data_IF_926555720809
#
_entry.id   IF_926555720809
#
_cell.length_a   1.000
_cell.length_b   1.000
_cell.length_c   1.000
_cell.angle_alpha   90.00
_cell.angle_beta   90.00
_cell.angle_gamma   90.00
#
_symmetry.space_group_name_H-M   'P 1'
#
loop_
_entity.id
_entity.type
_entity.pdbx_description
1 polymer ?
#
# COMPACT_ATOMS: atom_id res chain seq x y z
N UNK A 1 -45.32 54.21 -41.13
CA UNK A 1 -46.72 54.96 -41.79
C UNK A 1 -45.96 56.49 -42.13
N UNK A 2 -45.79 57.14 -43.46
CA UNK A 2 -45.12 57.75 -44.10
C UNK A 2 -45.97 59.00 -44.76
N UNK A 3 -46.42 59.18 -44.40
CA UNK A 3 -47.91 59.72 -45.70
C UNK A 3 -48.66 60.86 -45.16
N UNK A 4 -48.46 61.81 -43.91
CA UNK A 4 -49.44 62.79 -43.54
C UNK A 4 -48.38 63.82 -43.26
N UNK A 5 -46.89 64.18 -43.28
CA UNK A 5 -46.21 65.29 -42.69
C UNK A 5 -46.09 66.51 -44.29
N UNK A 6 -46.75 65.58 -45.50
CA UNK A 6 -46.74 66.59 -46.82
C UNK A 6 -47.75 67.84 -47.37
N UNK A 7 -48.14 67.96 -46.09
CA UNK A 7 -49.30 68.84 -46.16
C UNK A 7 -49.58 70.24 -45.87
N UNK A 8 -48.50 70.56 -45.32
CA UNK A 8 -48.54 72.26 -44.50
C UNK A 8 -47.28 72.93 -44.82
N UNK A 9 -46.45 72.69 -46.30
CA UNK A 9 -45.95 73.37 -46.74
C UNK A 9 -46.43 74.00 -48.30
N UNK A 10 -47.69 74.81 -48.40
CA UNK A 10 -47.69 75.32 -49.85
C UNK A 10 -48.50 76.33 -49.77
N UNK A 11 -48.47 77.98 -49.36
CA UNK A 11 -49.00 78.69 -49.45
C UNK A 11 -48.07 80.03 -49.14
N UNK A 12 -46.89 80.00 -48.99
CA UNK A 12 -46.32 81.61 -48.65
C UNK A 12 -46.88 82.11 -50.21
N UNK A 13 -47.84 82.74 -50.31
CA UNK A 13 -48.47 83.70 -51.39
C UNK A 13 -48.17 84.95 -50.62
N UNK A 14 -46.66 86.04 -51.18
CA UNK A 14 -46.05 86.84 -51.31
C UNK A 14 -47.44 88.22 -51.37
N UNK A 15 -48.75 88.14 -50.63
CA UNK A 15 -49.66 88.70 -50.84
C UNK A 15 -49.03 90.72 -50.99
N UNK A 16 -49.08 90.91 -52.45
CA UNK A 16 -48.91 92.31 -52.40
C UNK A 16 -50.45 92.82 -51.77
N UNK A 17 -49.81 92.96 -50.25
CA UNK A 17 -50.79 94.03 -49.38
C UNK A 17 -51.61 95.05 -50.33
N UNK A 18 -52.41 95.62 -50.62
CA UNK A 18 -52.69 97.07 -50.67
C UNK A 18 -52.49 98.11 -49.75
N UNK A 19 -51.59 98.82 -49.76
CA UNK A 19 -51.08 99.76 -49.52
C UNK A 19 -52.33 100.60 -48.86
N UNK A 20 -52.77 100.97 -47.91
CA UNK A 20 -53.56 102.35 -46.88
C UNK A 20 -53.34 103.13 -47.90
N UNK A 21 -54.49 104.04 -48.28
CA UNK A 21 -54.38 105.56 -48.96
C UNK A 21 -53.70 106.59 -47.68
N UNK A 22 -53.24 107.51 -47.71
CA UNK A 22 -52.51 108.43 -47.26
C UNK A 22 -53.71 108.43 -45.86
N UNK A 23 -54.78 108.88 -45.88
CA UNK A 23 -55.79 109.46 -44.85
C UNK A 23 -56.25 108.14 -43.98
N UNK A 24 -56.29 106.62 -44.59
CA UNK A 24 -56.46 105.45 -43.86
C UNK A 24 -55.47 105.26 -43.45
N UNK A 25 -54.01 105.21 -43.91
CA UNK A 25 -53.09 105.22 -42.60
C UNK A 25 -52.63 106.37 -41.55
N UNK A 26 -53.27 107.17 -41.80
CA UNK A 26 -53.21 107.90 -40.67
C UNK A 26 -54.38 107.60 -39.74
N UNK A 27 -55.92 107.68 -40.13
CA UNK A 27 -56.78 107.00 -38.71
C UNK A 27 -56.09 105.99 -38.18
N UNK A 28 -55.96 105.14 -38.89
CA UNK A 28 -55.06 103.77 -38.51
C UNK A 28 -53.99 104.03 -37.42
N UNK A 29 -53.26 104.93 -37.97
CA UNK A 29 -52.40 105.50 -37.14
C UNK A 29 -53.04 106.16 -35.68
N UNK A 30 -53.78 107.07 -35.87
CA UNK A 30 -53.94 107.49 -34.47
C UNK A 30 -54.55 106.44 -33.29
N UNK A 31 -55.25 105.48 -33.84
CA UNK A 31 -55.72 104.44 -33.27
C UNK A 31 -54.60 104.01 -32.44
N UNK A 32 -53.53 103.46 -33.20
CA UNK A 32 -52.67 102.85 -32.45
C UNK A 32 -51.48 103.43 -31.63
N UNK A 33 -51.31 105.02 -31.55
CA UNK A 33 -50.83 105.88 -31.29
C UNK A 33 -51.78 105.65 -29.94
N UNK A 34 -52.77 106.45 -29.87
CA UNK A 34 -54.00 105.63 -28.88
C UNK A 34 -53.83 104.05 -27.58
N UNK A 35 -53.32 103.39 -28.60
CA UNK A 35 -52.86 102.04 -27.89
C UNK A 35 -51.80 102.08 -27.27
N UNK A 36 -50.51 102.53 -27.59
CA UNK A 36 -49.07 102.64 -27.10
C UNK A 36 -49.13 103.42 -25.72
N UNK A 37 -50.18 105.03 -25.89
CA UNK A 37 -50.56 105.23 -24.93
C UNK A 37 -51.30 104.54 -23.36
N UNK A 38 -52.37 103.93 -24.01
CA UNK A 38 -53.15 102.99 -22.81
C UNK A 38 -52.05 101.93 -22.41
N UNK A 39 -51.08 101.30 -23.09
CA UNK A 39 -50.50 100.47 -22.60
C UNK A 39 -49.14 101.59 -21.68
N UNK A 40 -48.99 102.19 -21.88
CA UNK A 40 -48.03 103.09 -21.47
C UNK A 40 -48.40 103.71 -19.95
N UNK A 41 -50.34 103.82 -19.81
CA UNK A 41 -50.78 104.17 -18.79
C UNK A 41 -50.91 102.95 -17.77
N UNK A 42 -50.91 102.01 -18.72
CA UNK A 42 -51.20 100.42 -17.73
C UNK A 42 -49.80 100.13 -17.38
N UNK A 43 -48.47 100.57 -17.81
CA UNK A 43 -47.24 100.11 -16.93
C UNK A 43 -46.92 100.81 -15.53
N UNK A 44 -47.62 102.53 -15.57
CA UNK A 44 -48.10 103.51 -14.35
C UNK A 44 -48.67 102.90 -13.44
N UNK A 45 -50.01 101.82 -13.88
CA UNK A 45 -50.81 101.66 -12.92
C UNK A 45 -50.29 100.17 -12.52
N UNK A 46 -49.43 99.21 -13.15
CA UNK A 46 -48.76 97.85 -12.86
C UNK A 46 -47.04 98.05 -12.76
N UNK A 47 -46.95 98.63 -11.86
CA UNK A 47 -45.04 98.23 -11.99
C UNK A 47 -44.42 97.34 -11.63
N UNK A 48 -43.65 96.43 -11.71
CA UNK A 48 -43.05 95.36 -11.09
C UNK A 48 -42.03 95.50 -9.79
N UNK A 49 -42.23 96.57 -9.28
CA UNK A 49 -41.87 96.89 -7.52
C UNK A 49 -42.21 97.78 -7.31
N UNK A 50 -42.91 97.56 -5.78
CA UNK A 50 -44.00 98.48 -5.00
C UNK A 50 -43.33 99.18 -4.35
N UNK A 51 -42.51 99.95 -4.89
CA UNK A 51 -40.77 100.62 -4.28
C UNK A 51 -41.45 102.01 -4.64
N UNK A 52 -41.37 102.75 -3.75
CA UNK A 52 -42.44 104.38 -4.40
C UNK A 52 -43.50 105.25 -3.87
N UNK A 53 -43.71 105.10 -2.24
CA UNK A 53 -44.33 106.05 -1.69
C UNK A 53 -44.20 106.02 0.30
N UNK A 54 -43.36 106.95 0.57
CA UNK A 54 -43.01 106.86 1.85
C UNK A 54 -44.46 107.95 2.50
N UNK A 55 -44.73 107.77 3.51
CA UNK A 55 -45.25 109.12 4.06
C UNK A 55 -46.30 109.20 4.79
N UNK A 56 -47.37 108.41 4.67
CA UNK A 56 -48.60 108.54 5.13
C UNK A 56 -49.16 107.58 6.20
N UNK A 57 -48.74 106.31 6.84
CA UNK A 57 -48.82 104.82 7.35
C UNK A 57 -48.19 104.63 8.41
N UNK A 58 -47.19 105.39 9.10
CA UNK A 58 -45.98 104.65 10.44
C UNK A 58 -46.86 104.24 11.41
N UNK A 59 -48.58 104.55 11.81
CA UNK A 59 -49.05 104.17 12.84
C UNK A 59 -49.32 102.89 12.63
N UNK A 60 -49.90 102.29 11.45
CA UNK A 60 -50.67 100.73 11.70
C UNK A 60 -49.83 99.42 11.67
N UNK A 61 -48.18 100.22 10.96
CA UNK A 61 -47.17 98.83 10.75
C UNK A 61 -46.58 98.46 12.02
N UNK A 62 -46.85 99.57 13.64
CA UNK A 62 -45.87 98.69 14.65
C UNK A 62 -46.78 98.02 15.13
N UNK A 63 -48.40 98.41 15.46
CA UNK A 63 -49.78 97.28 15.72
C UNK A 63 -49.34 96.14 14.67
N UNK A 64 -49.55 95.98 13.72
CA UNK A 64 -49.12 94.62 13.14
C UNK A 64 -48.22 93.85 13.02
N UNK A 65 -46.67 94.51 13.26
CA UNK A 65 -45.60 94.04 13.79
C UNK A 65 -45.68 93.52 15.56
N UNK A 66 -46.20 94.26 16.33
CA UNK A 66 -46.87 93.66 18.13
C UNK A 66 -47.73 92.01 17.78
N UNK A 67 -48.68 92.32 16.79
CA UNK A 67 -49.40 90.83 16.26
C UNK A 67 -48.94 90.11 15.56
N UNK A 68 -47.75 90.38 15.36
CA UNK A 68 -47.10 89.28 14.83
C UNK A 68 -45.76 88.59 15.26
N UNK A 69 -45.21 89.51 16.23
CA UNK A 69 -44.62 88.95 17.11
C UNK A 69 -44.99 88.43 18.45
N UNK A 70 -46.61 88.59 18.76
CA UNK A 70 -47.14 87.89 19.98
C UNK A 70 -47.72 86.60 19.12
N UNK A 71 -48.14 86.69 18.11
CA UNK A 71 -48.41 85.41 17.36
C UNK A 71 -47.32 84.07 17.23
N UNK A 72 -46.03 84.84 17.04
CA UNK A 72 -44.88 84.18 17.09
C UNK A 72 -44.55 83.44 18.06
N UNK A 73 -44.89 84.00 19.38
CA UNK A 73 -44.11 83.48 20.84
C UNK A 73 -45.80 82.64 21.01
N UNK A 74 -46.77 82.61 20.68
CA UNK A 74 -47.75 81.52 21.01
C UNK A 74 -47.38 80.34 20.01
N UNK A 75 -46.88 80.65 18.70
CA UNK A 75 -46.26 79.60 18.16
C UNK A 75 -45.12 78.53 18.59
N UNK A 76 -44.35 79.18 19.29
CA UNK A 76 -43.42 78.59 19.86
C UNK A 76 -43.69 77.91 21.18
N UNK A 77 -45.20 78.52 22.55
CA UNK A 77 -45.05 77.76 23.74
C UNK A 77 -45.95 76.79 22.57
N UNK A 78 -46.43 76.49 21.73
CA UNK A 78 -47.39 75.46 21.55
C UNK A 78 -46.59 74.59 20.51
N UNK A 79 -45.53 74.74 19.97
CA UNK A 79 -44.66 73.54 19.56
C UNK A 79 -43.52 73.20 20.67
N UNK A 80 -43.38 73.91 21.51
CA UNK A 80 -42.63 73.13 22.95
C UNK A 80 -43.46 72.21 23.67
N UNK A 81 -45.07 72.75 24.06
CA UNK A 81 -46.00 71.79 24.28
C UNK A 81 -45.85 70.32 23.95
N UNK A 82 -46.15 70.96 22.52
CA UNK A 82 -46.03 69.62 21.60
C UNK A 82 -44.89 68.67 21.85
N UNK A 83 -43.63 69.24 21.69
CA UNK A 83 -42.79 68.44 21.93
C UNK A 83 -42.22 68.36 23.15
N UNK A 84 -42.84 68.34 24.06
CA UNK A 84 -42.32 68.19 25.77
C UNK A 84 -43.40 66.79 25.79
N UNK A 85 -44.87 66.33 24.56
CA UNK A 85 -45.20 65.62 25.06
C UNK A 85 -44.88 64.23 24.30
N UNK A 86 -43.81 64.03 23.72
CA UNK A 86 -43.04 63.02 23.09
C UNK A 86 -41.64 62.37 23.73
N UNK A 87 -41.36 62.94 24.35
CA UNK A 87 -39.87 62.32 25.16
C UNK A 87 -40.19 62.08 26.28
N UNK A 88 -40.57 60.50 26.53
CA UNK A 88 -40.42 59.18 27.60
C UNK A 88 -40.78 58.07 27.22
N UNK A 89 -39.79 57.27 27.62
CA UNK A 89 -39.61 55.81 27.82
C UNK A 89 -38.66 55.16 27.03
N UNK A 90 -37.93 54.32 27.82
CA UNK A 90 -36.73 53.98 27.34
C UNK A 90 -36.66 52.48 27.09
N UNK A 91 -36.02 52.36 26.08
CA UNK A 91 -35.51 50.84 25.84
C UNK A 91 -35.61 49.18 26.28
N UNK A 92 -35.35 48.49 25.42
CA UNK A 92 -35.78 46.77 25.86
C UNK A 92 -36.76 46.02 24.44
N UNK A 93 -35.81 45.35 24.01
CA UNK A 93 -36.57 43.88 23.39
C UNK A 93 -37.76 43.01 23.28
N UNK A 94 -38.23 43.24 21.82
CA UNK A 94 -38.53 41.76 21.44
C UNK A 94 -38.86 41.95 19.78
N UNK A 95 -38.83 41.17 19.14
CA UNK A 95 -39.16 40.89 17.70
C UNK A 95 -40.78 39.94 17.95
N UNK A 96 -41.32 40.15 16.27
CA UNK A 96 -42.03 39.12 16.00
C UNK A 96 -43.70 39.33 16.20
N UNK A 97 -44.26 39.05 14.86
CA UNK A 97 -45.34 38.32 14.77
C UNK A 97 -46.59 38.78 16.11
N UNK A 98 -48.11 39.30 15.74
CA UNK A 98 -48.98 38.91 14.22
C UNK A 98 -49.67 40.11 13.87
N UNK A 99 -50.45 39.86 12.25
CA UNK A 99 -51.51 40.81 11.93
C UNK A 99 -52.64 40.35 11.94
N UNK A 100 -53.70 41.36 11.63
CA UNK A 100 -54.68 40.74 12.00
C UNK A 100 -55.87 41.32 12.80
N UNK A 101 -55.68 42.34 13.53
CA UNK A 101 -57.19 42.88 13.78
C UNK A 101 -57.19 44.22 14.25
N UNK A 102 -57.76 45.39 13.67
CA UNK A 102 -58.37 46.43 14.29
C UNK A 102 -58.91 47.42 13.11
N UNK A 103 -60.08 47.28 11.98
CA UNK A 103 -60.55 48.32 11.53
C UNK A 103 -61.36 48.48 12.42
N UNK A 104 -61.85 49.97 12.57
CA UNK A 104 -63.16 50.43 13.22
C UNK A 104 -62.26 51.26 14.74
N UNK A 105 -61.99 51.91 14.52
CA UNK A 105 -62.53 53.19 15.58
C UNK A 105 -61.25 54.32 15.32
N UNK A 106 -61.20 55.38 14.23
CA UNK A 106 -61.04 56.54 14.56
C UNK A 106 -61.62 57.99 13.58
N UNK A 107 -63.25 57.70 13.35
CA UNK A 107 -63.87 58.58 12.33
C UNK A 107 -64.31 59.73 13.19
N UNK A 108 -62.87 61.03 13.42
CA UNK A 108 -63.12 62.41 13.79
C UNK A 108 -62.08 62.97 13.76
N UNK A 109 -61.55 63.32 12.21
CA UNK A 109 -60.46 64.41 12.16
C UNK A 109 -59.74 65.02 10.64
N UNK A 110 -60.98 64.90 10.12
CA UNK A 110 -61.42 65.36 8.93
C UNK A 110 -61.92 66.37 8.58
N UNK A 111 -62.79 67.39 9.32
CA UNK A 111 -63.70 68.70 9.38
C UNK A 111 -62.52 69.61 9.68
N UNK A 112 -61.74 69.60 10.56
CA UNK A 112 -60.72 70.68 10.73
C UNK A 112 -59.71 70.72 9.96
N UNK A 113 -59.49 69.72 8.89
CA UNK A 113 -58.17 70.12 7.48
C UNK A 113 -59.16 70.96 6.48
N UNK A 114 -60.08 70.83 6.32
CA UNK A 114 -61.04 71.43 4.76
C UNK A 114 -60.92 72.97 5.31
N UNK A 115 -61.11 73.61 6.40
CA UNK A 115 -61.22 74.94 6.49
C UNK A 115 -60.03 75.84 5.91
N UNK A 116 -58.32 75.03 6.10
CA UNK A 116 -57.04 75.87 5.96
C UNK A 116 -56.94 75.69 3.86
N UNK A 117 -57.80 74.38 4.04
CA UNK A 117 -57.44 74.98 2.36
C UNK A 117 -58.14 75.57 1.42
N UNK A 118 -59.30 76.10 2.35
CA UNK A 118 -60.08 77.52 1.79
C UNK A 118 -59.72 78.40 2.02
N UNK A 119 -59.28 78.67 2.77
CA UNK A 119 -58.44 79.89 2.75
C UNK A 119 -57.09 80.12 2.24
N UNK A 120 -56.55 79.32 1.70
CA UNK A 120 -55.07 79.20 0.71
C UNK A 120 -55.28 79.23 -0.19
N UNK A 121 -56.87 79.25 -0.34
CA UNK A 121 -56.98 79.66 -2.09
C UNK A 121 -57.39 80.79 -2.89
N UNK A 122 -58.38 81.90 -1.34
CA UNK A 122 -58.60 82.73 -1.44
C UNK A 122 -58.16 83.65 -1.76
N UNK A 123 -56.54 83.97 -0.98
CA UNK A 123 -55.86 84.91 -0.80
C UNK A 123 -54.48 84.70 -1.55
N UNK A 124 -55.12 83.47 -2.69
CA UNK A 124 -53.82 83.51 -4.02
C UNK A 124 -54.51 83.96 -4.79
N UNK A 125 -55.59 84.95 -5.14
CA UNK A 125 -55.88 85.77 -5.96
C UNK A 125 -56.01 87.04 -5.81
N UNK A 126 -55.59 87.65 -4.82
CA UNK A 126 -55.49 89.16 -4.54
C UNK A 126 -53.51 89.60 -4.70
N UNK A 127 -52.92 88.86 -5.07
CA UNK A 127 -51.19 89.29 -5.43
C UNK A 127 -51.04 87.68 -6.77
N UNK A 128 -50.54 88.90 -7.70
CA UNK A 128 -50.09 88.21 -8.74
C UNK A 128 -48.65 88.07 -8.60
N UNK A 129 -47.83 86.98 -8.97
CA UNK A 129 -46.49 86.69 -8.69
C UNK A 129 -45.42 87.45 -9.02
N UNK A 130 -44.56 88.11 -8.77
CA UNK A 130 -43.58 88.71 -8.86
C UNK A 130 -43.03 88.19 -10.62
N UNK A 131 -43.15 86.99 -10.76
CA UNK A 131 -42.54 86.68 -12.15
C UNK A 131 -43.86 86.66 -13.15
N UNK A 132 -45.27 86.98 -12.79
CA UNK A 132 -46.39 86.88 -13.65
C UNK A 132 -46.26 88.13 -13.60
N UNK A 133 -45.84 89.13 -12.88
CA UNK A 133 -45.56 90.85 -12.67
C UNK A 133 -44.79 91.02 -13.88
N UNK A 134 -43.70 90.59 -13.89
CA UNK A 134 -42.66 90.14 -14.81
C UNK A 134 -42.85 89.98 -16.30
N UNK A 135 -43.38 88.79 -16.85
CA UNK A 135 -44.04 88.14 -17.64
C UNK A 135 -44.95 89.74 -17.84
N UNK A 136 -46.59 89.68 -17.41
CA UNK A 136 -46.76 90.91 -17.65
C UNK A 136 -46.82 92.11 -18.32
N UNK A 137 -45.28 92.95 -17.46
CA UNK A 137 -44.45 93.74 -17.81
C UNK A 137 -43.34 93.29 -19.39
N UNK A 138 -43.38 92.77 -19.59
CA UNK A 138 -42.76 91.80 -20.89
C UNK A 138 -43.61 91.54 -22.43
N UNK A 139 -44.61 90.68 -21.83
CA UNK A 139 -45.63 90.92 -22.79
C UNK A 139 -46.34 92.40 -23.03
N UNK A 140 -46.10 93.03 -22.05
CA UNK A 140 -46.90 94.57 -22.18
C UNK A 140 -45.99 95.31 -23.48
N UNK A 141 -44.68 95.09 -22.60
CA UNK A 141 -43.28 95.66 -23.51
C UNK A 141 -43.41 95.21 -24.91
N UNK A 142 -43.64 93.81 -25.64
CA UNK A 142 -43.93 93.05 -26.36
C UNK A 142 -44.52 94.13 -27.84
N UNK A 143 -45.89 94.50 -26.78
CA UNK A 143 -47.36 94.57 -27.64
C UNK A 143 -46.69 96.24 -27.96
N UNK A 144 -46.29 96.62 -27.04
CA UNK A 144 -45.81 97.84 -27.07
C UNK A 144 -45.32 98.44 -28.14
N UNK A 145 -43.72 97.57 -28.25
CA UNK A 145 -43.14 97.45 -29.41
C UNK A 145 -43.64 97.79 -30.46
N UNK A 146 -44.34 95.85 -30.63
CA UNK A 146 -44.90 95.39 -32.06
C UNK A 146 -45.87 96.77 -32.72
N UNK A 147 -46.77 97.19 -31.79
CA UNK A 147 -47.57 98.53 -32.29
C UNK A 147 -46.80 99.55 -32.51
N UNK A 148 -45.64 99.90 -32.21
CA UNK A 148 -44.53 100.99 -32.48
C UNK A 148 -44.59 100.66 -33.84
N UNK A 149 -43.61 99.76 -33.95
CA UNK A 149 -43.29 99.31 -35.20
C UNK A 149 -44.27 99.17 -36.40
N UNK A 150 -45.25 99.03 -36.08
CA UNK A 150 -46.50 98.90 -36.67
C UNK A 150 -46.80 100.33 -37.34
N UNK A 151 -47.06 101.39 -36.05
CA UNK A 151 -48.00 102.36 -36.63
C UNK A 151 -46.63 102.85 -37.48
N UNK A 152 -45.85 103.17 -36.81
CA UNK A 152 -44.35 104.01 -38.28
C UNK A 152 -44.45 103.06 -39.44
N UNK A 153 -44.74 101.95 -39.72
CA UNK A 153 -44.46 101.36 -40.69
C UNK A 153 -46.02 102.18 -42.08
N UNK A 154 -47.06 101.78 -40.86
CA UNK A 154 -48.20 102.34 -41.44
C UNK A 154 -47.87 104.28 -41.98
N UNK A 155 -47.38 104.80 -41.24
CA UNK A 155 -47.16 106.20 -41.36
C UNK A 155 -46.09 106.37 -42.46
N UNK A 156 -44.80 105.62 -42.84
CA UNK A 156 -43.99 105.72 -43.32
C UNK A 156 -43.95 105.08 -45.13
N UNK A 157 -44.91 103.63 -44.88
CA UNK A 157 -45.05 103.17 -45.87
C UNK A 157 -46.46 102.42 -46.50
N UNK A 158 -47.64 102.86 -45.33
CA UNK A 158 -48.72 102.52 -45.73
C UNK A 158 -49.36 101.25 -45.50
N UNK A 159 -48.35 100.59 -44.76
CA UNK A 159 -48.42 98.73 -44.56
C UNK A 159 -47.92 98.51 -43.31
N UNK A 160 -49.07 97.37 -43.02
CA UNK A 160 -48.99 96.71 -41.71
C UNK A 160 -48.27 95.35 -41.25
N UNK A 161 -47.30 94.85 -42.40
CA UNK A 161 -46.74 94.06 -42.72
C UNK A 161 -45.51 93.59 -41.35
N UNK A 162 -45.00 94.01 -40.21
CA UNK A 162 -44.69 94.28 -38.95
C UNK A 162 -45.58 93.30 -37.70
N UNK A 163 -46.88 93.80 -37.81
CA UNK A 163 -47.95 92.69 -37.10
C UNK A 163 -47.77 91.21 -37.64
N UNK A 164 -48.08 90.96 -38.86
CA UNK A 164 -48.01 89.78 -39.85
C UNK A 164 -46.82 88.98 -39.17
N UNK A 165 -45.16 89.48 -39.54
CA UNK A 165 -44.63 89.06 -38.88
C UNK A 165 -44.22 88.72 -37.91
N UNK A 166 -44.91 89.69 -36.78
CA UNK A 166 -44.88 89.38 -35.35
C UNK A 166 -45.78 88.41 -34.94
N UNK A 167 -46.77 87.99 -35.25
CA UNK A 167 -47.76 86.84 -35.39
C UNK A 167 -47.49 85.75 -35.94
N UNK A 168 -46.66 85.55 -36.80
CA UNK A 168 -45.89 84.48 -37.59
C UNK A 168 -45.00 83.50 -36.76
N UNK A 169 -44.47 85.06 -36.08
CA UNK A 169 -43.15 84.73 -35.10
C UNK A 169 -43.49 83.40 -33.79
N UNK A 170 -44.80 84.32 -33.33
CA UNK A 170 -45.29 83.79 -32.33
C UNK A 170 -45.62 82.56 -31.92
N UNK A 171 -46.29 82.46 -33.46
CA UNK A 171 -47.16 80.63 -34.15
C UNK A 171 -45.95 80.14 -34.12
N UNK A 172 -44.94 80.12 -34.74
CA UNK A 172 -43.74 79.85 -35.47
C UNK A 172 -42.63 79.24 -33.47
N UNK A 173 -42.83 80.11 -32.71
CA UNK A 173 -42.49 79.75 -31.37
C UNK A 173 -43.25 78.92 -30.51
N UNK A 174 -44.62 79.03 -30.66
CA UNK A 174 -45.91 78.09 -30.06
C UNK A 174 -45.47 76.73 -30.38
N UNK A 175 -45.62 76.45 -32.10
CA UNK A 175 -45.19 75.54 -32.42
C UNK A 175 -43.80 74.59 -31.98
N UNK A 176 -43.10 75.44 -31.91
CA UNK A 176 -41.64 74.61 -31.31
C UNK A 176 -41.86 74.42 -29.98
N UNK A 177 -42.78 75.18 -28.79
CA UNK A 177 -42.95 74.25 -27.93
C UNK A 177 -43.73 73.02 -27.59
N UNK A 178 -44.53 73.24 -28.63
CA UNK A 178 -45.38 71.81 -28.62
C UNK A 178 -44.51 71.16 -29.10
N UNK A 179 -43.96 71.23 -30.27
CA UNK A 179 -42.96 69.94 -30.64
C UNK A 179 -42.16 69.98 -29.66
N UNK A 180 -41.65 70.86 -28.67
CA UNK A 180 -40.84 69.97 -27.20
C UNK A 180 -41.18 68.89 -26.21
N UNK A 181 -42.48 69.56 -26.04
CA UNK A 181 -43.51 69.25 -24.70
C UNK A 181 -44.02 67.84 -25.44
N UNK A 182 -44.07 67.60 -26.84
CA UNK A 182 -44.05 66.32 -27.80
C UNK A 182 -43.13 65.07 -27.12
N UNK A 183 -42.18 65.57 -27.98
CA UNK A 183 -40.87 65.09 -27.74
C UNK A 183 -40.45 64.95 -26.17
N UNK A 184 -41.05 65.44 -25.29
CA UNK A 184 -40.28 65.37 -23.98
C UNK A 184 -41.46 64.38 -23.35
N UNK A 185 -42.53 64.52 -23.65
CA UNK A 185 -43.06 63.22 -23.56
C UNK A 185 -43.05 61.67 -23.72
N UNK A 186 -42.65 61.67 -25.25
CA UNK A 186 -42.40 60.32 -25.91
C UNK A 186 -40.98 59.73 -25.04
N UNK A 187 -39.95 60.90 -24.59
CA UNK A 187 -38.93 60.65 -23.79
C UNK A 187 -39.14 60.13 -22.57
N UNK A 188 -40.28 60.59 -22.11
CA UNK A 188 -40.93 60.18 -20.54
C UNK A 188 -41.05 58.76 -20.63
N UNK A 189 -41.74 57.82 -21.54
CA UNK A 189 -42.57 56.67 -21.93
C UNK A 189 -40.93 55.50 -22.53
N UNK A 190 -40.52 56.23 -23.58
CA UNK A 190 -38.86 55.60 -23.76
C UNK A 190 -38.33 55.25 -22.09
N UNK A 191 -38.36 56.21 -21.26
CA UNK A 191 -37.50 55.95 -20.36
C UNK A 191 -38.12 55.24 -19.58
N UNK A 192 -39.69 55.22 -19.22
CA UNK A 192 -40.22 54.37 -18.46
C UNK A 192 -40.40 52.72 -19.02
N UNK A 193 -40.51 52.36 -20.32
CA UNK A 193 -40.34 51.54 -21.05
C UNK A 193 -38.93 50.85 -20.73
N UNK A 194 -37.59 51.56 -20.95
CA UNK A 194 -36.25 51.08 -20.73
C UNK A 194 -36.33 50.64 -18.91
N UNK A 195 -36.71 51.65 -18.31
CA UNK A 195 -36.90 51.15 -16.77
C UNK A 195 -37.13 49.96 -16.46
N UNK A 196 -38.44 49.68 -16.86
CA UNK A 196 -39.55 48.24 -17.13
C UNK A 196 -38.21 46.97 -17.39
N UNK A 197 -37.72 47.42 -18.85
CA UNK A 197 -36.69 46.37 -19.24
C UNK A 197 -36.04 45.81 -18.69
N UNK A 198 -35.03 46.95 -17.81
CA UNK A 198 -33.82 46.45 -16.81
C UNK A 198 -33.98 45.90 -15.83
N UNK A 199 -35.68 46.63 -15.18
CA UNK A 199 -35.85 45.52 -14.02
C UNK A 199 -36.46 44.24 -13.91
N UNK A 200 -37.13 44.31 -15.50
CA UNK A 200 -37.47 42.25 -15.82
C UNK A 200 -36.06 41.56 -16.43
N UNK A 201 -35.07 42.51 -16.85
CA UNK A 201 -34.03 41.66 -17.18
C UNK A 201 -33.45 41.23 -15.75
N UNK A 202 -33.06 42.42 -14.85
CA UNK A 202 -32.90 41.92 -13.44
C UNK A 202 -33.25 40.97 -12.73
N UNK A 203 -34.56 40.80 -12.68
CA UNK A 203 -35.61 39.90 -12.12
C UNK A 203 -34.90 38.13 -12.85
N UNK A 204 -34.97 38.25 -14.36
CA UNK A 204 -34.73 37.44 -14.95
C UNK A 204 -33.25 36.74 -14.80
N UNK A 205 -31.86 37.61 -14.25
CA UNK A 205 -30.97 37.16 -14.06
C UNK A 205 -30.21 36.71 -12.57
N UNK A 206 -31.53 37.37 -11.65
CA UNK A 206 -31.64 36.88 -10.33
C UNK A 206 -32.26 35.27 -10.18
N UNK A 207 -33.33 35.07 -11.16
CA UNK A 207 -34.07 33.75 -10.89
C UNK A 207 -32.99 32.16 -12.21
N UNK A 208 -32.47 33.00 -12.69
CA UNK A 208 -30.92 32.31 -13.67
C UNK A 208 -29.39 32.29 -12.31
N UNK A 209 -29.49 33.12 -11.06
CA UNK A 209 -28.15 32.66 -10.69
C UNK A 209 -29.23 31.48 -9.59
N UNK A 210 -30.35 31.78 -9.12
CA UNK A 210 -30.61 30.95 -7.76
C UNK A 210 -30.69 29.90 -8.32
N UNK A 211 -31.44 29.50 -9.65
CA UNK A 211 -31.76 28.51 -10.61
C UNK A 211 -29.87 27.74 -10.53
N UNK A 212 -29.11 28.28 -11.06
CA UNK A 212 -27.70 27.86 -11.01
C UNK A 212 -27.03 26.93 -9.31
N UNK A 213 -27.18 28.33 -8.57
CA UNK A 213 -27.21 28.10 -7.16
C UNK A 213 -27.59 26.68 -6.52
N UNK A 214 -29.12 26.58 -7.24
CA UNK A 214 -29.75 25.35 -6.63
C UNK A 214 -29.31 24.03 -7.09
N UNK A 215 -29.00 24.08 -8.51
CA UNK A 215 -28.43 23.27 -8.94
C UNK A 215 -26.47 22.98 -8.56
N UNK A 216 -25.68 23.85 -8.14
CA UNK A 216 -24.20 23.97 -7.58
C UNK A 216 -24.35 23.38 -5.92
N UNK A 217 -25.85 22.74 -5.42
CA UNK A 217 -26.45 22.17 -4.48
C UNK A 217 -26.35 20.70 -4.83
N UNK A 218 -27.41 20.71 -5.81
CA UNK A 218 -27.92 19.53 -5.98
C UNK A 218 -26.54 18.34 -6.46
N UNK A 219 -25.54 18.94 -7.52
CA UNK A 219 -24.29 18.01 -7.68
C UNK A 219 -23.52 18.25 -6.44
N UNK A 220 -23.36 18.98 -5.29
CA UNK A 220 -22.58 18.78 -4.25
C UNK A 220 -23.05 17.44 -3.72
N UNK A 221 -24.16 17.39 -3.16
CA UNK A 221 -24.86 16.74 -2.62
C UNK A 221 -24.67 15.52 -3.00
N UNK A 222 -24.84 15.21 -4.72
CA UNK A 222 -24.58 13.82 -5.09
C UNK A 222 -23.57 13.11 -5.29
N UNK A 223 -22.26 14.54 -5.55
CA UNK A 223 -20.98 14.30 -5.48
C UNK A 223 -20.41 13.14 -4.13
N UNK A 224 -21.22 14.37 -2.92
CA UNK A 224 -20.93 13.74 -1.42
C UNK A 224 -21.48 11.85 -1.33
N UNK A 225 -22.79 12.14 -1.73
CA UNK A 225 -23.48 10.65 -2.08
C UNK A 225 -22.76 9.67 -2.54
N UNK A 226 -22.03 9.92 -3.98
CA UNK A 226 -20.88 9.23 -4.73
C UNK A 226 -19.96 9.13 -4.16
N UNK A 227 -19.26 9.90 -3.47
CA UNK A 227 -18.02 9.69 -2.74
C UNK A 227 -18.07 8.57 -1.50
N UNK A 228 -19.25 8.85 -0.57
CA UNK A 228 -19.59 7.86 0.34
C UNK A 228 -19.75 6.45 -0.18
N UNK A 229 -20.12 6.35 -1.41
CA UNK A 229 -20.97 4.72 -1.67
C UNK A 229 -19.09 4.07 -1.96
N UNK A 230 -18.60 5.00 -3.08
CA UNK A 230 -17.09 4.59 -3.82
C UNK A 230 -16.17 4.35 -2.56
N UNK A 231 -16.11 5.19 -1.23
CA UNK A 231 -15.39 4.73 0.29
C UNK A 231 -16.00 3.31 0.66
N UNK A 232 -16.93 3.54 0.66
CA UNK A 232 -17.52 2.02 1.43
C UNK A 232 -17.57 1.02 0.55
N UNK A 233 -17.41 0.77 -0.29
CA UNK A 233 -17.24 -0.19 -1.48
C UNK A 233 -16.17 -0.65 -1.63
N UNK A 234 -15.09 0.59 -1.39
CA UNK A 234 -13.42 0.05 -1.38
C UNK A 234 -13.11 -0.60 -0.41
N UNK A 235 -14.13 -0.06 0.63
CA UNK A 235 -13.18 -0.45 2.08
C UNK A 235 -14.18 -1.99 2.11
N UNK A 236 -15.24 -2.37 1.71
CA UNK A 236 -15.69 -3.66 1.43
C UNK A 236 -15.29 -4.58 0.47
N UNK A 237 -14.58 -4.01 -0.76
CA UNK A 237 -13.46 -5.17 -1.58
C UNK A 237 -12.72 -5.16 -0.58
N UNK A 238 -11.55 -3.97 -0.21
CA UNK A 238 -10.09 -4.62 0.67
C UNK A 238 -10.84 -5.38 2.14
N UNK A 239 -11.72 -5.46 2.83
CA UNK A 239 -11.99 -6.56 3.47
C UNK A 239 -12.36 -7.85 3.15
N UNK A 240 -12.73 -8.35 1.91
CA UNK A 240 -12.88 -9.28 1.04
C UNK A 240 -11.57 -9.92 0.66
N UNK A 241 -10.83 -9.10 0.53
CA UNK A 241 -10.02 -9.35 -0.23
C UNK A 241 -8.89 -9.82 0.81
N UNK A 242 -8.29 -9.12 1.74
CA UNK A 242 -7.83 -9.18 3.06
C UNK A 242 -8.03 -10.59 3.80
N UNK A 243 -9.32 -10.90 3.76
CA UNK A 243 -9.87 -12.23 4.34
C UNK A 243 -9.82 -13.38 3.39
N UNK A 244 -9.58 -12.81 2.02
CA UNK A 244 -9.42 -14.27 1.13
C UNK A 244 -7.32 -14.32 1.20
N UNK A 245 -6.99 -13.49 1.39
CA UNK A 245 -5.57 -13.63 1.40
C UNK A 245 -5.29 -14.19 2.71
N UNK A 246 -5.90 -13.93 4.10
CA UNK A 246 -5.47 -14.50 5.02
C UNK A 246 -6.04 -15.82 5.04
N UNK A 247 -7.23 -16.08 4.58
CA UNK A 247 -7.77 -18.10 4.49
C UNK A 247 -6.82 -18.02 3.59
N UNK A 248 -5.83 -18.06 2.25
CA UNK A 248 -5.35 -18.73 1.81
C UNK A 248 -4.14 -18.87 2.16
N UNK A 249 -3.72 -17.82 2.86
CA UNK A 249 -2.16 -18.33 4.07
C UNK A 249 -2.37 -19.47 5.43
N UNK A 250 -3.59 -19.66 5.46
CA UNK A 250 -4.04 -20.29 6.56
C UNK A 250 -3.82 -21.40 6.03
N UNK A 251 -4.57 -21.92 4.43
CA UNK A 251 -4.14 -23.07 3.90
C UNK A 251 -2.74 -23.92 3.58
N UNK A 252 -2.65 -22.87 3.38
CA UNK A 252 -0.40 -22.88 2.56
C UNK A 252 0.16 -23.07 4.03
N UNK A 253 0.19 -22.45 5.47
CA UNK A 253 0.50 -22.59 6.14
C UNK A 253 0.20 -23.84 7.05
N UNK A 254 -1.17 -24.66 6.94
CA UNK A 254 -1.43 -25.51 7.14
C UNK A 254 -1.34 -26.65 6.56
N UNK A 255 -0.79 -26.60 5.30
CA UNK A 255 -0.46 -28.01 4.27
C UNK A 255 1.74 -27.66 4.77
N UNK A 256 1.51 -26.69 4.58
CA UNK A 256 3.81 -26.43 5.37
C UNK A 256 3.91 -26.94 6.50
N UNK A 257 2.87 -26.59 7.37
CA UNK A 257 3.10 -27.42 8.46
C UNK A 257 2.84 -29.07 8.54
N UNK A 258 2.35 -29.68 7.50
CA UNK A 258 1.86 -31.20 7.41
C UNK A 258 3.10 -31.53 6.67
N UNK A 259 3.50 -31.38 6.01
CA UNK A 259 5.04 -31.42 5.20
C UNK A 259 5.88 -31.49 5.95
N UNK A 260 6.42 -30.50 7.02
CA UNK A 260 7.28 -30.10 8.15
C UNK A 260 7.14 -31.11 8.77
N UNK A 261 5.93 -31.70 9.44
CA UNK A 261 6.05 -32.89 9.87
C UNK A 261 6.23 -34.21 9.35
N UNK A 262 5.86 -34.56 8.39
CA UNK A 262 6.83 -35.54 7.71
C UNK A 262 8.01 -35.65 7.58
N UNK A 263 8.61 -34.34 7.26
CA UNK A 263 9.92 -34.14 6.78
C UNK A 263 11.19 -34.25 8.34
N UNK A 264 10.43 -33.72 9.34
CA UNK A 264 10.95 -34.23 10.57
C UNK A 264 10.90 -35.76 11.15
N UNK A 265 9.82 -36.54 10.64
CA UNK A 265 9.67 -37.79 11.15
C UNK A 265 10.34 -38.64 10.23
N UNK A 266 10.92 -38.36 8.62
CA UNK A 266 12.21 -39.18 7.79
C UNK A 266 13.15 -38.85 8.27
N UNK A 267 13.71 -37.38 9.00
CA UNK A 267 14.93 -37.44 9.56
C UNK A 267 15.27 -38.38 10.62
N UNK A 268 13.91 -38.40 11.76
CA UNK A 268 14.06 -39.64 13.02
C UNK A 268 14.41 -40.90 12.85
N UNK A 269 13.14 -41.68 11.54
CA UNK A 269 13.72 -42.22 10.78
C UNK A 269 14.82 -42.68 10.11
N UNK A 270 15.67 -41.70 9.64
CA UNK A 270 17.11 -41.46 8.99
C UNK A 270 18.21 -41.60 10.33
N UNK A 271 17.62 -40.88 10.95
CA UNK A 271 18.79 -40.88 12.51
C UNK A 271 18.97 -42.11 13.23
N UNK A 272 17.81 -42.79 13.36
CA UNK A 272 17.79 -44.42 13.45
C UNK A 272 18.18 -45.65 12.75
N UNK A 273 17.68 -45.37 11.47
CA UNK A 273 18.24 -46.41 10.69
C UNK A 273 20.10 -45.97 10.64
N UNK A 274 20.80 -44.48 10.78
CA UNK A 274 22.21 -44.88 10.69
C UNK A 274 22.29 -45.34 12.09
N UNK A 275 22.30 -45.19 12.81
CA UNK A 275 22.06 -45.45 14.57
C UNK A 275 22.37 -47.57 14.69
N UNK A 276 21.21 -47.72 13.84
CA UNK A 276 20.95 -49.74 14.02
C UNK A 276 22.29 -50.00 12.74
N UNK A 277 22.61 -49.04 12.10
CA UNK A 277 23.70 -49.14 11.15
C UNK A 277 24.90 -49.78 11.48
N UNK A 278 25.38 -48.33 12.52
CA UNK A 278 26.29 -48.85 13.56
C UNK A 278 26.73 -49.95 14.44
N UNK A 279 25.44 -49.97 15.17
CA UNK A 279 25.15 -50.88 15.85
C UNK A 279 25.77 -52.24 15.77
N UNK A 280 25.22 -52.77 14.33
CA UNK A 280 25.34 -53.68 13.70
C UNK A 280 26.71 -53.89 13.39
N UNK A 281 27.32 -52.71 12.39
CA UNK A 281 28.42 -52.77 11.96
C UNK A 281 29.87 -53.03 13.08
N UNK A 282 29.77 -52.22 14.47
CA UNK A 282 30.21 -52.61 15.37
C UNK A 282 29.92 -54.17 16.00
N UNK A 283 29.15 -54.38 16.12
CA UNK A 283 28.93 -56.00 16.44
C UNK A 283 29.40 -56.90 15.83
N UNK A 284 29.50 -56.86 14.05
CA UNK A 284 30.09 -57.66 13.19
C UNK A 284 32.02 -57.18 13.13
N UNK A 285 32.38 -55.98 13.37
CA UNK A 285 33.42 -55.45 13.26
C UNK A 285 34.24 -56.77 15.05
N UNK A 286 33.15 -56.54 16.13
CA UNK A 286 33.73 -57.35 17.20
C UNK A 286 33.78 -59.56 17.06
N UNK A 287 33.11 -59.84 15.94
CA UNK A 287 32.65 -60.87 15.98
C UNK A 287 33.86 -61.12 15.11
N UNK A 288 33.70 -60.42 13.93
CA UNK A 288 35.18 -60.83 13.14
C UNK A 288 36.60 -60.63 13.59
N UNK A 289 36.85 -59.80 14.66
CA UNK A 289 38.03 -59.77 15.61
C UNK A 289 38.26 -60.85 16.05
N UNK A 290 37.15 -61.65 17.10
CA UNK A 290 37.24 -62.97 18.07
C UNK A 290 37.88 -64.06 16.85
N UNK A 291 37.37 -64.23 15.56
CA UNK A 291 37.48 -64.97 14.93
C UNK A 291 39.17 -64.89 14.66
N UNK A 292 39.13 -63.72 14.26
CA UNK A 292 40.95 -63.48 13.61
C UNK A 292 42.14 -64.15 14.84
N UNK A 293 41.51 -63.44 16.26
CA UNK A 293 42.48 -63.49 17.22
C UNK A 293 42.35 -65.28 17.31
N UNK A 294 41.15 -66.00 17.01
CA UNK A 294 41.18 -67.60 17.29
C UNK A 294 42.52 -67.52 15.77
N UNK A 295 42.10 -67.46 14.60
CA UNK A 295 42.80 -67.73 13.39
C UNK A 295 44.34 -67.46 14.22
N UNK A 296 44.75 -66.49 14.27
CA UNK A 296 45.94 -66.13 14.76
C UNK A 296 46.55 -67.06 15.35
N UNK A 297 46.08 -67.98 16.90
CA UNK A 297 46.36 -68.52 17.52
C UNK A 297 46.32 -69.96 17.31
N UNK A 298 45.57 -70.43 16.48
CA UNK A 298 45.69 -71.58 16.08
C UNK A 298 47.11 -71.60 14.72
N UNK A 299 47.13 -70.59 13.78
CA UNK A 299 48.16 -70.39 13.40
C UNK A 299 49.50 -70.45 14.24
N UNK A 300 50.31 -69.89 14.78
CA UNK A 300 51.23 -69.43 15.63
C UNK A 300 50.97 -71.18 16.54
N UNK A 301 50.11 -71.69 16.76
CA UNK A 301 50.26 -72.90 17.14
C UNK A 301 50.60 -74.21 16.43
N UNK A 302 49.82 -74.32 14.98
CA UNK A 302 50.28 -74.87 13.99
C UNK A 302 52.20 -75.16 13.65
N UNK A 303 52.33 -73.62 13.56
CA UNK A 303 53.54 -73.49 13.22
C UNK A 303 54.43 -73.83 14.84
N UNK A 304 54.34 -73.68 15.77
CA UNK A 304 55.52 -73.81 16.76
C UNK A 304 55.24 -75.48 16.98
N UNK A 305 53.71 -76.18 17.06
CA UNK A 305 53.80 -77.41 17.08
C UNK A 305 54.51 -78.38 16.19
N UNK A 306 54.51 -77.82 14.71
CA UNK A 306 55.63 -78.15 13.39
C UNK A 306 57.18 -78.42 13.87
N UNK A 307 57.34 -76.74 14.18
CA UNK A 307 59.01 -76.45 14.41
C UNK A 307 59.45 -77.11 15.46
N UNK A 308 58.50 -77.65 16.80
CA UNK A 308 59.04 -78.48 17.35
C UNK A 308 59.26 -79.87 17.15
N UNK A 309 58.20 -80.51 16.42
CA UNK A 309 58.83 -81.80 15.75
C UNK A 309 59.34 -81.94 14.55
N UNK A 310 60.00 -80.84 13.90
CA UNK A 310 61.11 -80.69 13.20
C UNK A 310 62.66 -80.81 13.96
N UNK A 311 62.63 -80.07 15.14
CA UNK A 311 63.44 -80.16 16.10
C UNK A 311 63.94 -81.94 16.64
N UNK A 312 62.41 -82.51 16.70
CA UNK A 312 62.75 -83.38 17.45
C UNK A 312 62.69 -84.67 16.25
N UNK A 313 62.77 -84.43 15.50
CA UNK A 313 63.06 -85.33 14.10
C UNK A 313 64.55 -85.09 12.98
N UNK A 314 65.17 -83.66 13.73
CA UNK A 314 66.28 -83.34 13.59
C UNK A 314 67.59 -84.15 14.84
N UNK A 315 67.21 -84.10 15.87
CA UNK A 315 67.00 -84.83 17.26
C UNK A 315 67.53 -86.04 16.65
N UNK A 316 66.73 -86.77 16.33
CA UNK A 316 66.29 -88.06 15.81
C UNK A 316 67.46 -88.53 14.88
N UNK A 317 67.42 -87.84 13.72
CA UNK A 317 68.46 -88.15 12.66
C UNK A 317 70.02 -88.06 13.45
N UNK A 318 70.32 -86.92 14.24
CA UNK A 318 71.43 -86.88 14.72
C UNK A 318 71.99 -87.62 15.73
N UNK A 319 71.07 -88.07 16.18
CA UNK A 319 71.20 -89.30 17.18
C UNK A 319 71.52 -90.94 16.19
N UNK A 320 71.02 -90.62 15.13
CA UNK A 320 71.13 -91.87 14.25
C UNK A 320 72.37 -91.93 13.20
N UNK A 321 72.93 -90.42 13.28
CA UNK A 321 73.75 -90.45 12.96
C UNK A 321 75.21 -90.17 13.45
N UNK A 322 74.87 -89.99 15.17
CA UNK A 322 76.07 -90.64 15.41
C UNK A 322 76.30 -91.96 16.20
N UNK A 323 74.83 -92.93 16.22
CA UNK A 323 74.87 -94.36 16.27
C UNK A 323 75.48 -94.68 15.14
N UNK A 324 75.42 -94.60 14.11
CA UNK A 324 75.97 -94.72 12.95
C UNK A 324 77.82 -94.59 12.62
N UNK A 325 78.17 -93.65 12.90
CA UNK A 325 79.66 -93.00 13.51
C UNK A 325 80.34 -93.98 14.41
N UNK A 326 79.74 -93.90 15.57
CA UNK A 326 79.74 -95.08 16.76
C UNK A 326 79.93 -97.06 16.49
N UNK A 327 79.36 -97.27 15.37
CA UNK A 327 79.20 -98.48 14.93
C UNK A 327 80.19 -98.42 13.83
N UNK A 328 80.62 -98.02 13.11
CA UNK A 328 81.39 -97.85 12.13
C UNK A 328 82.79 -97.62 12.42
N UNK A 329 82.65 -97.06 13.90
CA UNK A 329 84.32 -96.48 14.96
C UNK A 329 84.51 -98.22 14.99
N UNK A 330 83.71 -98.82 16.12
CA UNK A 330 83.58 -99.89 16.81
C UNK A 330 83.98 -101.21 15.79
N UNK A 331 83.04 -101.10 14.42
CA UNK A 331 84.16 -102.33 13.29
C UNK A 331 85.07 -101.54 12.81
N UNK A 332 86.02 -100.76 12.63
CA UNK A 332 87.16 -100.37 12.78
C UNK A 332 87.75 -100.99 13.87
N UNK A 333 87.47 -100.74 14.55
CA UNK A 333 88.64 -101.44 15.89
C UNK A 333 88.00 -103.07 16.20
N UNK A 334 87.35 -103.63 15.70
CA UNK A 334 86.95 -104.93 15.58
C UNK A 334 87.35 -105.39 14.49
N UNK A 335 87.75 -104.82 13.35
CA UNK A 335 88.79 -104.91 12.38
C UNK A 335 90.19 -105.44 12.25
N UNK A 336 90.53 -103.66 13.26
CA UNK A 336 91.86 -104.01 13.63
C UNK A 336 92.80 -104.78 14.64
N UNK A 337 91.48 -105.56 15.84
CA UNK A 337 91.96 -106.33 16.38
C UNK A 337 91.94 -108.10 15.98
N UNK A 338 91.45 -107.82 14.91
CA UNK A 338 90.79 -109.35 14.27
C UNK A 338 92.49 -109.03 13.09
N UNK A 339 92.84 -107.87 12.21
CA UNK A 339 94.08 -108.08 11.89
C UNK A 339 95.17 -108.43 12.67
N UNK A 340 94.98 -107.92 14.10
CA UNK A 340 96.57 -108.05 15.53
C UNK A 340 96.51 -109.48 15.69
N UNK A 341 94.96 -109.93 15.72
CA UNK A 341 95.19 -111.38 16.26
C UNK A 341 95.69 -112.14 15.07
N UNK A 342 95.29 -112.18 13.65
CA UNK A 342 95.71 -112.47 12.71
C UNK A 342 97.55 -112.40 12.47
N UNK A 343 98.04 -111.31 13.04
CA UNK A 343 99.44 -111.04 12.82
C UNK A 343 99.87 -112.06 14.18
N UNK A 344 99.59 -111.63 15.14
CA UNK A 344 99.75 -112.63 16.47
C UNK A 344 100.01 -114.11 15.87
N UNK A 345 99.08 -114.86 15.37
CA UNK A 345 99.14 -116.13 15.10
C UNK A 345 99.74 -116.50 13.66
N UNK A 346 100.20 -115.55 12.74
CA UNK A 346 101.04 -115.48 12.09
C UNK A 346 102.37 -115.65 12.40
N UNK A 347 103.03 -114.85 13.63
CA UNK A 347 103.81 -114.48 14.31
C UNK A 347 104.21 -115.66 14.69
N UNK A 348 103.20 -115.94 15.76
CA UNK A 348 103.34 -117.08 16.38
C UNK A 348 103.64 -118.90 15.31
N UNK A 349 103.53 -118.61 14.55
CA UNK A 349 102.97 -119.63 13.26
C UNK A 349 104.81 -120.07 12.81
N UNK A 350 105.04 -118.62 12.21
CA UNK A 350 106.44 -118.29 11.41
C UNK A 350 107.30 -118.48 12.80
N UNK A 351 107.38 -118.31 14.21
CA UNK A 351 108.14 -118.75 15.24
C UNK A 351 107.84 -120.69 15.29
N UNK A 352 106.78 -121.22 15.24
CA UNK A 352 106.98 -122.65 15.14
C UNK A 352 107.45 -123.10 13.83
N UNK A 353 107.10 -122.78 12.52
CA UNK A 353 107.92 -122.93 11.56
C UNK A 353 109.17 -122.80 11.24
N UNK A 354 109.73 -121.61 12.18
CA UNK A 354 111.27 -121.36 12.37
C UNK A 354 111.79 -122.12 13.28
N UNK A 355 111.29 -123.06 14.57
CA UNK A 355 111.84 -124.10 15.21
C UNK A 355 111.75 -125.34 14.37
N UNK A 356 110.53 -125.20 13.24
CA UNK A 356 110.75 -126.67 13.01
C UNK A 356 111.92 -126.60 11.67
N UNK A 357 112.31 -125.33 11.22
CA UNK A 357 113.46 -125.06 10.28
C UNK A 357 114.53 -125.42 11.32
N UNK A 358 114.60 -124.78 12.75
CA UNK A 358 115.90 -125.04 13.24
C UNK A 358 115.97 -126.91 13.70
N UNK A 359 115.25 -127.27 13.64
CA UNK A 359 115.00 -128.63 14.27
C UNK A 359 114.93 -129.72 13.30
N UNK A 360 114.30 -129.03 11.68
CA UNK A 360 114.86 -129.90 10.50
C UNK A 360 116.41 -129.66 10.45
N UNK A 361 117.16 -128.42 10.75
CA UNK A 361 118.39 -127.57 10.76
C UNK A 361 119.58 -129.08 11.57
N UNK A 362 119.04 -129.52 12.75
CA UNK A 362 119.55 -130.30 13.95
C UNK A 362 119.21 -131.06 13.41
N UNK A 363 118.06 -132.10 12.18
CA UNK A 363 117.72 -133.00 11.60
C UNK A 363 118.79 -133.44 10.34
N UNK A 364 119.23 -132.19 10.13
CA UNK A 364 120.40 -132.18 8.39
C UNK A 364 121.78 -132.98 8.94
N UNK A 365 121.80 -132.10 10.24
CA UNK A 365 123.51 -132.52 11.03
C UNK A 365 123.32 -133.74 11.39
N UNK A 366 122.21 -134.56 12.09
CA UNK A 366 122.46 -135.60 12.24
C UNK A 366 121.76 -137.09 11.16
N UNK A 367 122.26 -136.94 9.98
CA UNK A 367 121.94 -137.73 8.60
C UNK A 367 122.94 -138.21 7.91
N UNK A 368 124.06 -137.94 7.96
CA UNK A 368 125.16 -138.52 7.36
C UNK A 368 125.95 -139.39 7.92
N UNK A 369 125.65 -140.48 8.45
CA UNK A 369 126.70 -141.67 8.25
C UNK A 369 125.51 -143.47 8.72
N UNK A 370 126.18 -143.95 8.23
CA UNK A 370 125.76 -145.83 8.67
C UNK A 370 124.48 -145.87 9.07
N UNK A 371 123.76 -146.95 8.10
CA UNK A 371 123.70 -148.63 7.88
C UNK A 371 123.84 -149.63 8.63
N UNK A 372 123.06 -150.43 8.18
CA UNK A 372 123.00 -152.10 8.21
C UNK A 372 121.55 -152.12 9.93
N UNK A 373 121.24 -153.42 9.32
CA UNK A 373 119.99 -154.02 10.59
C UNK A 373 119.02 -154.55 10.28
N UNK A 374 118.63 -156.03 10.27
CA UNK A 374 117.31 -156.61 10.33
C UNK A 374 116.78 -157.24 11.47
N UNK A 375 115.50 -157.42 11.39
CA UNK A 375 114.60 -158.25 12.66
C UNK A 375 115.20 -158.97 12.94
N UNK A 376 114.62 -159.67 14.36
CA UNK A 376 114.00 -158.94 15.02
C UNK A 376 113.66 -159.83 16.69
N UNK A 377 112.28 -159.33 17.60
CA UNK A 377 111.89 -159.87 18.65
C UNK A 377 110.63 -159.05 19.63
N UNK A 378 109.54 -159.33 19.74
CA UNK A 378 108.61 -158.65 20.16
C UNK A 378 108.02 -158.97 21.90
N UNK A 379 106.84 -158.49 21.79
CA UNK A 379 105.76 -158.02 23.20
C UNK A 379 106.06 -157.62 24.23
N UNK A 380 105.55 -156.94 25.14
CA UNK A 380 104.06 -156.69 25.03
C UNK A 380 103.48 -155.77 26.09
N UNK A 381 102.21 -155.21 25.90
CA UNK A 381 101.77 -154.62 27.68
C UNK A 381 101.74 -153.36 27.58
N UNK A 382 100.90 -152.63 29.14
CA UNK A 382 99.63 -152.79 29.64
C UNK A 382 98.64 -151.85 29.51
N UNK A 383 97.66 -151.22 29.28
CA UNK A 383 95.84 -151.12 30.09
C UNK A 383 96.11 -149.79 31.01
N UNK A 384 94.59 -148.88 30.36
CA UNK A 384 93.37 -149.00 31.58
C UNK A 384 93.21 -147.45 31.74
N UNK A 385 92.50 -146.96 32.62
CA UNK A 385 91.42 -147.46 32.88
C UNK A 385 89.89 -145.65 33.28
N UNK A 386 88.92 -146.36 32.68
CA UNK A 386 87.06 -145.99 33.38
C UNK A 386 86.68 -144.60 34.26
N UNK A 387 85.80 -144.08 34.59
CA UNK A 387 84.86 -144.93 34.25
C UNK A 387 83.20 -143.93 34.21
N UNK A 388 82.48 -143.72 33.80
CA UNK A 388 80.51 -143.97 33.90
C UNK A 388 80.54 -142.57 34.62
N UNK A 389 78.89 -142.12 34.76
CA UNK A 389 77.49 -142.23 34.66
C UNK A 389 76.47 -141.90 34.14
N UNK A 390 75.13 -142.10 33.69
CA UNK A 390 74.26 -141.15 33.18
C UNK A 390 72.76 -141.32 34.32
N UNK A 391 71.83 -140.88 33.42
CA UNK A 391 70.24 -140.92 34.24
C UNK A 391 69.58 -138.97 33.99
N UNK A 392 68.08 -139.57 33.54
CA UNK A 392 67.33 -138.55 33.08
C UNK A 392 66.16 -138.32 34.47
N UNK A 393 64.89 -137.74 34.39
CA UNK A 393 64.30 -136.91 33.62
C UNK A 393 63.10 -135.86 34.35
N UNK A 394 62.72 -134.69 33.26
CA UNK A 394 61.41 -134.05 33.64
C UNK A 394 61.56 -132.92 34.14
N UNK A 395 60.62 -132.14 34.20
CA UNK A 395 60.46 -130.47 34.38
C UNK A 395 59.15 -130.66 35.38
N UNK A 396 57.73 -129.09 35.64
CA UNK A 396 58.08 -128.49 35.21
C UNK A 396 57.64 -127.27 36.69
N UNK A 397 57.51 -125.73 36.31
CA UNK A 397 56.45 -124.69 36.45
C UNK A 397 56.52 -124.03 35.42
N UNK A 398 55.93 -122.75 34.99
CA UNK A 398 54.43 -122.60 35.22
C UNK A 398 54.16 -121.84 36.81
N UNK A 399 53.65 -120.57 36.88
CA UNK A 399 52.75 -119.96 35.82
C UNK A 399 53.03 -118.17 36.37
N UNK A 400 52.39 -117.32 35.51
CA UNK A 400 51.19 -116.72 34.98
C UNK A 400 51.27 -115.29 34.12
N UNK A 401 50.40 -114.17 33.44
CA UNK A 401 48.92 -114.16 33.00
C UNK A 401 48.87 -113.22 32.30
N UNK A 402 47.89 -113.24 31.70
CA UNK A 402 47.13 -112.49 30.70
C UNK A 402 45.38 -112.41 31.55
N UNK A 403 44.51 -111.66 30.82
CA UNK A 403 44.35 -110.25 30.36
C UNK A 403 43.72 -109.17 31.88
N UNK A 404 43.72 -108.21 31.19
CA UNK A 404 42.13 -107.52 31.77
C UNK A 404 41.56 -106.33 30.79
N UNK A 405 40.57 -106.11 30.67
CA UNK A 405 39.78 -104.72 30.12
C UNK A 405 38.60 -104.30 30.75
N UNK A 406 38.69 -103.02 30.83
CA UNK A 406 37.52 -101.81 31.27
C UNK A 406 38.29 -100.46 31.36
N UNK A 407 37.42 -99.16 31.66
CA UNK A 407 36.41 -98.88 30.72
C UNK A 407 36.24 -97.50 30.80
N UNK A 408 35.71 -96.65 29.62
CA UNK A 408 35.06 -95.46 29.43
C UNK A 408 35.93 -94.38 29.88
N UNK A 409 35.97 -93.12 29.53
CA UNK A 409 34.77 -92.57 29.00
C UNK A 409 35.35 -91.15 28.24
N UNK A 410 34.98 -90.68 27.17
CA UNK A 410 33.47 -90.36 26.58
C UNK A 410 33.09 -88.99 27.07
N UNK A 411 33.64 -88.04 26.52
CA UNK A 411 33.20 -86.64 26.64
C UNK A 411 33.60 -86.44 25.14
N UNK A 412 32.96 -86.63 23.55
CA UNK A 412 31.87 -85.97 23.23
C UNK A 412 32.05 -84.69 22.64
N UNK A 413 32.43 -84.32 21.43
CA UNK A 413 32.28 -82.98 20.72
C UNK A 413 30.37 -83.20 20.50
N UNK A 414 30.29 -81.86 20.91
CA UNK A 414 28.77 -81.56 20.04
C UNK A 414 29.26 -79.98 19.47
N UNK A 415 28.93 -80.28 18.48
CA UNK A 415 28.55 -79.48 16.86
C UNK A 415 27.31 -79.54 16.37
N UNK A 416 26.40 -78.92 16.47
CA UNK A 416 25.28 -79.07 15.76
C UNK A 416 24.21 -77.64 16.08
N UNK A 417 24.24 -76.48 15.27
CA UNK A 417 23.14 -75.71 15.29
C UNK A 417 22.81 -76.55 14.04
N UNK A 418 21.27 -75.42 13.53
CA UNK A 418 20.72 -74.77 13.69
C UNK A 418 18.81 -74.40 13.46
N UNK A 419 18.73 -73.47 14.15
CA UNK A 419 17.37 -73.50 14.26
C UNK A 419 17.20 -71.92 13.75
N UNK A 420 16.70 -71.13 12.56
CA UNK A 420 16.36 -69.98 12.26
C UNK A 420 15.52 -69.92 10.88
N UNK A 421 14.52 -70.00 11.11
CA UNK A 421 14.11 -70.13 10.09
C UNK A 421 12.17 -69.33 10.92
N UNK A 422 11.42 -68.47 10.81
CA UNK A 422 11.07 -67.84 9.43
C UNK A 422 10.00 -66.88 9.08
N UNK A 423 10.39 -65.84 8.91
CA UNK A 423 9.61 -64.93 7.91
C UNK A 423 7.74 -64.66 8.24
N UNK A 424 7.56 -63.21 8.47
CA UNK A 424 6.75 -62.65 7.93
C UNK A 424 4.88 -62.76 8.17
N UNK A 425 4.44 -62.08 8.27
CA UNK A 425 2.62 -61.72 8.51
C UNK A 425 2.87 -60.27 8.30
N UNK A 426 2.72 -59.00 7.35
CA UNK A 426 2.01 -58.08 7.65
C UNK A 426 0.92 -58.38 6.39
N UNK A 427 -0.44 -57.32 6.42
CA UNK A 427 -1.40 -57.12 5.89
C UNK A 427 -2.54 -58.22 5.90
N UNK A 428 -3.44 -58.48 5.56
CA UNK A 428 -4.57 -57.33 5.32
C UNK A 428 -5.84 -57.19 5.98
N UNK A 429 -6.36 -56.07 6.33
CA UNK A 429 -7.68 -56.08 7.32
C UNK A 429 -7.66 -54.63 7.39
N UNK A 430 -9.16 -54.03 7.33
CA UNK A 430 -10.24 -54.01 6.57
C UNK A 430 -11.00 -52.41 7.07
N UNK A 431 -11.20 -51.61 6.02
CA UNK A 431 -11.72 -50.70 6.49
C UNK A 431 -13.36 -50.35 6.73
N UNK A 432 -13.97 -49.47 6.78
CA UNK A 432 -15.44 -49.08 6.76
C UNK A 432 -16.21 -49.31 8.01
N UNK A 433 -17.13 -48.49 8.38
CA UNK A 433 -17.78 -47.41 8.32
C UNK A 433 -18.76 -46.93 9.16
N UNK A 434 -18.67 -45.54 9.84
CA UNK A 434 -19.60 -44.41 9.76
C UNK A 434 -19.84 -43.08 10.68
N UNK A 435 -19.52 -41.94 10.43
CA UNK A 435 -19.32 -41.34 11.23
C UNK A 435 -18.98 -39.70 10.37
N UNK A 436 -20.10 -39.28 9.55
CA UNK A 436 -20.29 -37.72 9.32
C UNK A 436 -21.60 -37.60 9.23
N UNK A 437 -22.63 -36.53 10.23
CA UNK A 437 -23.57 -36.05 9.68
C UNK A 437 -23.11 -34.60 9.53
N UNK A 438 -23.64 -34.00 8.29
CA UNK A 438 -23.71 -32.29 7.90
C UNK A 438 -25.03 -32.11 7.43
#
# INVERSE_FOLDING_TARGET
MATVSERLCKSTETKEMEKFTHLEALLFTAVLENCVDQLSILRYIMPVSYEGKTDITHTGIQEMTEIIETQKELDINYQELRSARQGSGETVTSMSLQSIKHKQQLGKTEDLKSTHHLSNRAMKHSALSVEDLRKIQADRQYASDVITVTMRKMQELGTFNSLTEANEREKAKKSKFHDFLIREEEGKKEIKSLEKQLQDVKKETEIELQNRDNMIVYLKDELQEMKAKTDMESCYMKKSTDLQVHQTQKKCNNAENVLHKEIQKLRSKTDEEIRVHMEIENFLRQHYKKVEEKLEYWVDKYENDTDAKDEELDALKASKANNLEMLQRLAKECQTFEETIISDRAEKEAKRRQLEQDALELKSILKQATEVGAFPKASPFTRRKTQTLAVLPRPPQCHQGLPGARAARSQECNLAEPQCCSCSTWFEEGWRHNGVSV
#
